data_IF_240501532352
#
_entry.id   IF_240501532352
#
_cell.length_a   1.000
_cell.length_b   1.000
_cell.length_c   1.000
_cell.angle_alpha   90.00
_cell.angle_beta   90.00
_cell.angle_gamma   90.00
#
_symmetry.space_group_name_H-M   'P 1'
#
loop_
_entity.id
_entity.type
_entity.pdbx_description
1 polymer ?
#
# COMPACT_ATOMS: atom_id res chain seq x y z
N UNK A 1 -15.10 -0.52 -2.48
CA UNK A 1 -13.85 -0.54 -1.96
C UNK A 1 -12.78 0.20 -2.77
N UNK A 2 -12.86 1.27 -1.85
CA UNK A 2 -11.46 2.08 -2.34
C UNK A 2 -9.89 1.68 -2.07
N UNK A 3 -9.85 0.51 -1.06
CA UNK A 3 -8.65 0.30 -0.51
C UNK A 3 -7.54 -0.56 -1.61
N UNK A 4 -6.25 0.84 -1.39
CA UNK A 4 -4.93 -0.32 -1.97
C UNK A 4 -4.80 -1.70 -1.16
N UNK A 5 -4.51 -2.84 -2.51
CA UNK A 5 -3.76 -3.53 -1.94
C UNK A 5 -2.82 -3.47 -0.48
N UNK A 6 -2.39 -2.48 0.25
CA UNK A 6 -1.49 -2.55 1.14
C UNK A 6 -2.74 -1.90 2.06
N UNK A 7 -3.56 -1.59 2.37
CA UNK A 7 -4.44 -1.32 3.32
C UNK A 7 -4.63 -0.07 3.37
N UNK A 8 -4.19 1.06 2.24
CA UNK A 8 -4.42 2.55 2.37
C UNK A 8 -5.71 2.84 1.61
N UNK A 9 -6.22 3.56 2.58
CA UNK A 9 -7.58 4.10 1.46
C UNK A 9 -7.83 5.22 0.60
N UNK A 10 -7.75 4.94 -0.27
CA UNK A 10 -7.56 6.26 -1.96
C UNK A 10 -8.95 6.89 -1.49
N UNK A 11 -10.02 6.72 -1.20
CA UNK A 11 -10.69 7.57 -0.88
C UNK A 11 -10.65 8.72 0.04
N UNK A 12 -9.74 8.45 1.27
CA UNK A 12 -9.45 9.25 2.03
C UNK A 12 -7.74 10.25 1.28
N UNK A 13 -7.47 9.90 0.14
CA UNK A 13 -6.31 10.32 -0.76
C UNK A 13 -6.66 11.85 -0.95
N UNK A 14 -5.64 12.41 -0.92
CA UNK A 14 -5.71 13.96 -1.07
C UNK A 14 -5.38 13.77 -2.99
N UNK A 15 -4.54 12.88 -3.26
CA UNK A 15 -3.22 13.05 -4.55
C UNK A 15 -4.39 11.84 -5.21
N UNK A 16 -5.24 11.01 -5.09
CA UNK A 16 -6.43 10.16 -5.75
C UNK A 16 -7.56 11.18 -6.55
N UNK A 17 -7.43 10.33 -7.91
CA UNK A 17 -8.22 10.72 -9.30
C UNK A 17 -7.35 12.37 -9.30
N UNK A 18 -6.48 12.62 -8.86
CA UNK A 18 -5.72 14.26 -9.11
C UNK A 18 -4.30 13.67 -9.54
N UNK A 19 -3.30 12.99 -8.78
CA UNK A 19 -1.82 12.96 -9.53
C UNK A 19 -1.65 11.21 -9.21
N UNK A 20 -2.78 10.74 -8.87
CA UNK A 20 -2.49 9.15 -8.43
C UNK A 20 -4.14 8.46 -9.33
N UNK A 21 -3.78 8.08 -10.10
CA UNK A 21 -5.11 7.19 -10.65
C UNK A 21 -5.24 6.08 -10.10
N UNK A 22 -4.25 5.29 -8.77
CA UNK A 22 -4.65 4.31 -7.90
C UNK A 22 -3.64 2.87 -8.52
N UNK A 23 -3.26 1.98 -7.27
CA UNK A 23 -2.36 1.52 -7.59
C UNK A 23 -2.81 0.36 -8.50
N UNK A 24 -3.81 0.07 -8.90
CA UNK A 24 -4.29 -0.89 -9.97
C UNK A 24 -4.12 -0.18 -11.66
N UNK A 25 -4.66 0.88 -11.50
CA UNK A 25 -4.66 1.50 -12.44
C UNK A 25 -3.34 1.92 -13.41
N UNK A 26 -2.38 1.86 -12.45
CA UNK A 26 -0.98 2.33 -12.52
C UNK A 26 -0.34 1.05 -12.72
N UNK A 27 -0.71 0.17 -12.35
CA UNK A 27 0.17 -1.03 -12.08
C UNK A 27 0.86 -0.78 -10.78
N UNK A 28 0.70 0.11 -10.18
CA UNK A 28 1.81 -0.19 -8.90
C UNK A 28 2.21 1.13 -8.98
N UNK A 29 3.02 1.66 -10.63
CA UNK A 29 3.44 3.02 -10.77
C UNK A 29 3.08 4.21 -10.31
N UNK A 30 2.53 4.63 -9.14
CA UNK A 30 2.40 6.27 -8.23
C UNK A 30 3.36 6.52 -8.63
N UNK A 31 3.08 8.06 -7.59
CA UNK A 31 3.83 9.20 -7.93
C UNK A 31 5.22 8.78 -7.28
N UNK A 32 5.09 8.23 -6.07
CA UNK A 32 5.80 7.93 -4.53
C UNK A 32 6.56 6.43 -4.85
N UNK A 33 6.52 6.20 -6.23
CA UNK A 33 7.02 4.71 -6.82
C UNK A 33 8.31 4.99 -7.38
N UNK A 34 9.36 4.01 -7.12
CA UNK A 34 10.89 4.41 -7.98
C UNK A 34 10.32 4.42 -9.26
N UNK A 35 11.45 5.32 -10.24
CA UNK A 35 11.02 5.48 -11.62
C UNK A 35 11.04 4.83 -12.39
N UNK A 36 10.06 4.36 -13.27
CA UNK A 36 9.69 3.42 -14.00
C UNK A 36 9.17 2.25 -13.45
N UNK A 37 9.34 1.99 -12.39
CA UNK A 37 9.28 1.04 -11.32
C UNK A 37 7.77 1.00 -10.96
N UNK A 38 7.07 -0.40 -10.32
CA UNK A 38 6.17 -0.34 -9.49
C UNK A 38 6.73 -0.37 -7.54
N UNK A 39 5.44 0.58 -6.80
CA UNK A 39 6.11 0.55 -5.69
C UNK A 39 6.25 -1.15 -5.45
N UNK A 40 7.16 -0.71 -4.06
CA UNK A 40 7.76 -3.04 -3.80
C UNK A 40 6.47 -3.43 -3.46
N UNK A 41 5.83 -2.78 -2.32
CA UNK A 41 4.64 -3.69 -1.49
C UNK A 41 3.77 -4.14 -3.00
N UNK A 42 2.74 -3.25 -4.13
CA UNK A 42 2.34 -3.75 -5.24
C UNK A 42 3.13 -4.68 -6.40
N UNK A 43 4.22 -4.62 -6.21
CA UNK A 43 5.27 -5.63 -6.81
C UNK A 43 5.21 -6.79 -6.61
N UNK A 44 5.52 -6.95 -4.78
CA UNK A 44 5.61 -8.15 -4.15
C UNK A 44 4.03 -8.62 -4.27
N UNK A 45 3.19 -8.15 -3.83
CA UNK A 45 1.40 -8.47 -3.55
C UNK A 45 0.77 -8.72 -4.59
N UNK A 46 0.52 -8.01 -5.59
CA UNK A 46 -0.21 -8.09 -6.83
C UNK A 46 0.22 -8.71 -7.63
N UNK A 47 1.96 -7.91 -8.05
CA UNK A 47 2.50 -8.58 -9.25
C UNK A 47 2.64 -10.07 -9.49
N UNK A 48 3.64 -10.47 -7.88
CA UNK A 48 4.41 -11.89 -7.77
C UNK A 48 3.39 -12.62 -7.24
N UNK A 49 2.81 -12.19 -6.12
CA UNK A 49 1.69 -13.16 -5.44
C UNK A 49 0.88 -13.41 -5.96
N UNK A 50 0.18 -12.23 -6.55
CA UNK A 50 -1.57 -12.51 -7.27
C UNK A 50 -2.42 -12.40 -6.13
N UNK A 51 -2.07 -11.74 -4.96
CA UNK A 51 -2.87 -11.77 -3.56
C UNK A 51 -3.69 -10.16 -4.17
N UNK A 52 -4.73 -10.28 -4.10
CA UNK A 52 -5.84 -8.87 -3.87
C UNK A 52 -5.18 -7.83 -3.02
N UNK A 53 -5.09 -8.67 -1.67
CA UNK A 53 -4.59 -7.29 -0.47
C UNK A 53 -3.11 -8.35 -0.06
N UNK A 54 -2.70 -7.56 0.52
CA UNK A 54 -1.53 -7.97 1.79
C UNK A 54 -2.51 -8.45 2.71
N UNK A 55 -3.21 -8.60 3.14
CA UNK A 55 -3.85 -9.44 3.92
C UNK A 55 -3.67 -11.02 3.48
N UNK A 56 -3.47 -11.35 2.41
CA UNK A 56 -3.11 -12.79 2.30
C UNK A 56 -1.68 -13.17 2.70
N UNK A 57 -0.77 -12.38 3.00
CA UNK A 57 0.49 -12.77 3.83
C UNK A 57 0.48 -12.99 5.30
N UNK A 58 1.12 -14.27 5.27
CA UNK A 58 1.16 -14.50 6.77
C UNK A 58 2.45 -13.91 7.76
N UNK A 59 3.51 -13.14 6.58
CA UNK A 59 4.29 -12.44 6.96
C UNK A 59 3.96 -10.76 7.20
N UNK A 60 2.70 -10.50 7.41
CA UNK A 60 2.09 -9.13 7.19
C UNK A 60 2.00 -8.64 8.77
N UNK A 61 2.99 -7.72 9.20
CA UNK A 61 3.33 -6.53 7.82
C UNK A 61 4.99 -6.75 7.60
N UNK A 62 5.40 -7.21 6.17
CA UNK A 62 6.96 -8.09 6.52
C UNK A 62 7.67 -7.04 5.82
N UNK A 63 8.79 -6.88 5.96
CA UNK A 63 10.38 -5.83 5.74
C UNK A 63 10.12 -5.29 4.80
N UNK A 64 9.14 -5.47 3.60
CA UNK A 64 8.62 -4.72 2.30
C UNK A 64 8.31 -3.50 3.04
N UNK A 65 7.13 -4.15 3.80
CA UNK A 65 6.61 -2.44 4.41
C UNK A 65 7.55 -2.00 5.01
N UNK A 66 8.27 -1.97 6.17
CA UNK A 66 9.27 -1.36 6.78
C UNK A 66 10.23 -0.57 5.61
N UNK A 67 10.57 -1.39 4.94
CA UNK A 67 11.64 -0.64 3.41
C UNK A 67 10.73 0.72 3.01
N UNK A 68 9.49 0.09 3.04
CA UNK A 68 8.75 1.23 1.64
C UNK A 68 8.37 2.69 2.46
N UNK A 69 9.36 3.02 3.67
CA UNK A 69 8.76 4.13 4.76
C UNK A 69 9.17 5.47 3.84
N UNK A 70 8.33 6.53 3.52
CA UNK A 70 8.31 7.68 3.66
C UNK A 70 9.65 8.51 4.60
N UNK A 71 10.73 8.72 4.13
CA UNK A 71 11.66 9.02 5.03
C UNK A 71 11.79 10.55 5.61
N UNK A 72 10.43 11.27 5.29
CA UNK A 72 10.31 12.19 5.80
C UNK A 72 8.88 12.00 6.92
N UNK A 73 8.68 10.94 6.88
CA UNK A 73 7.73 10.46 8.70
C UNK A 73 8.56 10.17 9.81
N UNK A 74 8.14 10.59 10.62
CA UNK A 74 8.87 9.89 11.94
C UNK A 74 8.42 8.48 12.55
N UNK A 75 9.23 8.13 13.32
CA UNK A 75 9.11 6.40 13.06
C UNK A 75 7.74 6.43 14.25
N UNK A 76 7.09 7.18 15.12
CA UNK A 76 5.39 7.28 15.84
C UNK A 76 4.81 7.15 14.61
N UNK A 77 4.73 8.39 13.46
CA UNK A 77 3.63 8.59 12.71
C UNK A 77 3.88 7.38 11.43
N UNK A 78 5.01 6.73 11.08
CA UNK A 78 5.21 5.52 10.03
C UNK A 78 4.53 4.58 10.90
N UNK A 79 4.69 4.06 11.79
CA UNK A 79 4.58 2.77 13.02
C UNK A 79 2.46 2.82 13.25
N UNK A 80 2.51 4.20 13.40
CA UNK A 80 0.64 4.27 12.89
C UNK A 80 -0.15 4.52 11.63
N UNK A 81 0.97 4.51 10.96
CA UNK A 81 0.26 4.37 9.51
C UNK A 81 0.41 2.73 9.40
N UNK A 82 1.12 2.02 9.82
CA UNK A 82 1.15 0.38 9.66
C UNK A 82 0.37 0.41 9.93
N UNK A 83 -0.17 0.65 11.50
CA UNK A 83 -1.48 -0.08 12.17
C UNK A 83 -2.87 0.01 11.69
N UNK A 84 -3.07 1.17 11.28
CA UNK A 84 -4.13 1.75 10.65
C UNK A 84 -4.62 0.66 9.67
N UNK A 85 -3.50 0.57 8.01
CA UNK A 85 -3.12 0.18 7.60
C UNK A 85 -3.91 -1.40 7.36
N UNK A 86 -3.18 -1.88 8.31
CA UNK A 86 -3.56 -3.26 9.02
C UNK A 86 -5.11 -3.48 9.40
N UNK A 87 -5.53 -2.69 10.15
CA UNK A 87 -6.81 -2.86 10.16
C UNK A 87 -7.81 -2.35 9.36
N UNK A 88 -7.64 -2.08 8.15
CA UNK A 88 -8.68 -1.89 7.21
C UNK A 88 -8.00 -2.69 6.29
N UNK A 89 -6.74 -3.44 6.14
CA UNK A 89 -7.02 -4.84 5.42
C UNK A 89 -8.07 -5.84 6.39
N UNK A 90 -8.30 -6.03 7.52
CA UNK A 90 -8.86 -6.80 8.53
C UNK A 90 -10.49 -6.43 8.24
N UNK A 91 -10.69 -5.31 7.79
CA UNK A 91 -12.23 -4.75 8.03
C UNK A 91 -12.69 -5.48 6.51
N UNK A 92 -12.07 -5.97 5.19
CA UNK A 92 -12.57 -6.30 3.94
C UNK A 92 -12.73 -7.81 4.06
N UNK A 93 -11.91 -8.86 5.02
CA UNK A 93 -12.41 -10.25 4.89
C UNK A 93 -13.46 -10.87 5.37
N UNK A 94 -14.75 -9.79 5.80
CA UNK A 94 -15.88 -10.25 5.94
C UNK A 94 -16.59 -11.41 4.94
#
# INVERSE_FOLDING_TARGET
MNLSCCGMECADCDFYQKECAGCNACQGKVFHAPEGKACPIYACSVQKHRYVTCESCEELPCSIWKETRDPLLSDEIFESSIRERMQNLKEIGY
#
